data_IF_771929353809
#
_entry.id   IF_771929353809
#
_cell.length_a   1.000
_cell.length_b   1.000
_cell.length_c   1.000
_cell.angle_alpha   90.00
_cell.angle_beta   90.00
_cell.angle_gamma   90.00
#
_symmetry.space_group_name_H-M   'P 1'
#
loop_
_entity.id
_entity.type
_entity.pdbx_description
1 polymer ?
#
# COMPACT_ATOMS: atom_id res chain seq x y z
N UNK A 1 3.57 -25.32 34.02
CA UNK A 1 4.63 -26.24 32.87
C UNK A 1 4.51 -25.25 31.43
N UNK A 2 4.60 -24.25 31.07
CA UNK A 2 4.92 -23.94 30.03
C UNK A 2 6.79 -23.49 29.83
N UNK A 3 7.37 -23.72 30.37
CA UNK A 3 8.49 -22.97 30.46
C UNK A 3 9.61 -23.20 29.10
N UNK A 4 9.02 -24.72 29.05
CA UNK A 4 10.71 -25.30 27.97
C UNK A 4 10.45 -24.91 26.30
N UNK A 5 8.97 -24.47 26.44
CA UNK A 5 8.10 -24.53 24.84
C UNK A 5 8.48 -23.26 24.65
N UNK A 6 7.99 -22.01 25.50
CA UNK A 6 8.66 -20.67 25.48
C UNK A 6 10.05 -20.58 25.27
N UNK A 7 10.59 -21.09 25.96
CA UNK A 7 12.18 -21.11 25.81
C UNK A 7 12.55 -21.24 24.67
N UNK A 8 12.72 -22.79 24.14
CA UNK A 8 12.61 -22.40 22.67
C UNK A 8 12.00 -21.64 21.85
N UNK A 9 10.94 -21.28 21.69
CA UNK A 9 10.76 -20.27 20.92
C UNK A 9 11.08 -18.98 20.94
N UNK A 10 11.64 -18.46 22.04
CA UNK A 10 12.18 -17.18 22.07
C UNK A 10 13.55 -17.33 21.82
N UNK A 11 14.63 -18.40 21.97
CA UNK A 11 15.62 -19.26 21.44
C UNK A 11 16.00 -18.76 19.60
N UNK A 12 15.00 -19.20 19.13
CA UNK A 12 14.70 -19.29 17.77
C UNK A 12 14.39 -18.35 17.02
N UNK A 13 13.67 -17.54 17.55
CA UNK A 13 12.96 -16.21 17.54
C UNK A 13 14.24 -15.25 17.58
N UNK A 14 15.44 -15.16 18.43
CA UNK A 14 16.37 -14.29 19.05
C UNK A 14 17.63 -14.98 17.99
N UNK A 15 17.49 -16.79 17.70
CA UNK A 15 18.48 -16.61 16.47
C UNK A 15 18.20 -16.64 15.11
N UNK A 16 16.72 -15.84 14.91
CA UNK A 16 16.70 -15.53 13.22
C UNK A 16 16.52 -13.98 13.03
N UNK A 17 16.35 -13.03 14.18
CA UNK A 17 16.70 -12.14 14.01
C UNK A 17 18.21 -11.81 13.89
N UNK A 18 19.47 -12.94 14.70
CA UNK A 18 20.75 -12.55 14.46
C UNK A 18 20.39 -12.56 12.91
N UNK A 19 20.09 -14.07 12.43
CA UNK A 19 21.03 -13.68 10.82
C UNK A 19 20.40 -13.16 10.16
N UNK A 20 18.86 -12.51 10.22
CA UNK A 20 18.42 -11.67 9.60
C UNK A 20 18.23 -9.96 9.79
N UNK A 21 19.40 -9.97 10.70
CA UNK A 21 19.73 -8.44 10.87
C UNK A 21 20.32 -7.61 10.15
N UNK A 22 21.09 -8.02 9.44
CA UNK A 22 22.27 -7.69 8.11
C UNK A 22 21.28 -6.97 7.30
N UNK A 23 19.86 -7.90 7.11
CA UNK A 23 19.45 -7.69 5.58
C UNK A 23 18.07 -6.58 5.76
N UNK A 24 17.78 -7.08 7.41
CA UNK A 24 16.29 -6.78 7.11
C UNK A 24 16.19 -5.67 9.38
N UNK A 25 17.65 -5.83 9.40
CA UNK A 25 17.92 -4.69 10.53
C UNK A 25 17.26 -5.42 11.86
N UNK A 26 17.57 -4.46 12.81
CA UNK A 26 17.61 -5.56 14.46
C UNK A 26 16.09 -5.44 14.35
N UNK A 27 15.94 -6.42 15.40
CA UNK A 27 14.53 -6.85 15.46
C UNK A 27 13.14 -6.54 14.54
N UNK A 28 13.96 -7.26 13.03
CA UNK A 28 12.86 -6.85 12.26
C UNK A 28 12.10 -8.16 12.74
N UNK A 29 11.96 -9.37 13.09
CA UNK A 29 10.90 -10.15 13.34
C UNK A 29 9.44 -9.77 14.40
N UNK A 30 10.30 -9.11 15.70
CA UNK A 30 9.75 -8.50 16.51
C UNK A 30 8.59 -7.51 15.86
N UNK A 31 9.30 -6.33 15.13
CA UNK A 31 8.65 -5.12 14.11
C UNK A 31 7.82 -6.01 13.54
N UNK A 32 7.99 -6.88 12.51
CA UNK A 32 6.85 -7.52 11.65
C UNK A 32 5.24 -7.95 12.62
N UNK A 33 5.86 -8.74 13.48
CA UNK A 33 4.90 -9.23 14.78
C UNK A 33 4.29 -7.89 15.22
N UNK A 34 4.55 -7.29 15.24
CA UNK A 34 3.47 -6.25 15.67
C UNK A 34 2.90 -4.97 14.63
N UNK A 35 3.25 -5.55 13.23
CA UNK A 35 2.43 -4.90 12.27
C UNK A 35 1.38 -5.61 12.33
N UNK A 36 0.14 -5.04 11.76
CA UNK A 36 -1.02 -5.16 11.38
C UNK A 36 -0.52 -5.35 9.65
N UNK A 37 -0.77 -6.29 9.00
CA UNK A 37 -1.12 -7.00 7.79
C UNK A 37 -1.98 -7.23 7.38
N UNK A 38 -3.05 -7.09 8.14
CA UNK A 38 -4.63 -7.29 7.18
C UNK A 38 -4.35 -6.59 5.76
N UNK A 39 -5.56 -7.02 4.77
CA UNK A 39 -5.22 -6.14 3.76
C UNK A 39 -5.46 -4.59 3.90
N UNK A 40 -6.42 -4.45 5.02
CA UNK A 40 -7.10 -2.96 5.07
C UNK A 40 -5.94 -2.29 5.56
N UNK A 41 -5.07 -2.66 6.64
CA UNK A 41 -4.05 -1.73 7.29
C UNK A 41 -3.03 -1.60 6.33
N UNK A 42 -2.76 -2.61 5.43
CA UNK A 42 -1.28 -2.67 4.23
C UNK A 42 -1.70 -1.20 3.07
N UNK A 43 -3.42 -1.88 2.77
CA UNK A 43 -4.04 -0.80 1.73
C UNK A 43 -3.80 0.82 1.97
N UNK A 44 -4.31 0.69 3.46
CA UNK A 44 -4.13 1.86 4.02
C UNK A 44 -2.83 3.02 3.84
N UNK A 45 -1.73 1.79 4.57
CA UNK A 45 -0.24 2.20 4.43
C UNK A 45 0.00 2.79 3.03
N UNK A 46 -0.29 2.01 1.87
CA UNK A 46 0.28 2.21 0.44
C UNK A 46 -0.56 3.38 0.19
N UNK A 47 -1.48 3.22 -0.13
CA UNK A 47 -2.69 4.54 -0.17
C UNK A 47 -2.19 5.90 0.62
N UNK A 48 -1.81 6.12 1.95
CA UNK A 48 -1.63 7.31 2.40
C UNK A 48 -0.06 7.77 1.72
N UNK A 49 0.75 6.61 1.73
CA UNK A 49 2.18 6.84 1.47
C UNK A 49 2.30 7.78 -0.08
N UNK A 50 1.79 6.88 -1.12
CA UNK A 50 1.37 7.25 -2.69
C UNK A 50 0.99 8.69 -2.55
N UNK A 51 -0.74 8.93 -2.11
CA UNK A 51 -1.38 10.14 -2.12
C UNK A 51 -0.66 11.71 -1.71
N UNK A 52 0.27 11.18 -0.42
CA UNK A 52 1.23 11.88 0.65
C UNK A 52 1.93 12.59 -0.56
N UNK A 53 2.44 12.58 -1.62
CA UNK A 53 3.44 12.90 -2.80
C UNK A 53 2.63 14.21 -3.67
N UNK A 54 1.09 14.13 -3.90
CA UNK A 54 0.23 14.93 -4.24
C UNK A 54 0.84 16.67 -4.09
N UNK A 55 0.99 16.86 -2.68
CA UNK A 55 0.98 19.01 -2.85
C UNK A 55 2.38 18.81 -3.71
N UNK A 56 3.40 17.86 -3.34
CA UNK A 56 4.73 17.95 -3.99
C UNK A 56 5.15 18.07 -5.30
N UNK A 57 4.49 17.21 -6.03
CA UNK A 57 3.45 17.22 -7.37
C UNK A 57 3.46 18.70 -8.00
N UNK A 58 2.07 18.98 -7.00
CA UNK A 58 1.12 20.70 -7.92
C UNK A 58 2.59 21.33 -7.43
N UNK A 59 3.50 21.45 -6.69
CA UNK A 59 4.59 22.90 -6.61
C UNK A 59 5.50 21.91 -7.49
N UNK A 60 5.64 21.17 -7.93
CA UNK A 60 6.63 21.11 -9.47
C UNK A 60 6.22 21.24 -10.43
N UNK A 61 4.99 21.64 -10.75
CA UNK A 61 3.73 21.39 -11.90
C UNK A 61 3.05 22.83 -11.81
N UNK A 62 3.55 23.97 -11.58
CA UNK A 62 2.64 25.60 -11.10
C UNK A 62 2.17 25.92 -12.56
N UNK A 63 2.06 25.14 -13.67
CA UNK A 63 1.96 25.12 -14.92
C UNK A 63 0.69 24.77 -15.36
N UNK A 64 0.20 23.28 -14.96
CA UNK A 64 -0.14 22.52 -15.30
C UNK A 64 -1.75 22.65 -14.64
N UNK A 65 -3.26 22.72 -15.56
CA UNK A 65 -4.35 22.68 -14.56
C UNK A 65 -4.95 21.67 -13.90
N UNK A 66 -5.47 22.18 -12.97
CA UNK A 66 -5.51 21.75 -11.84
C UNK A 66 -6.42 20.30 -12.10
N UNK A 67 -7.29 19.63 -13.04
CA UNK A 67 -7.80 18.77 -13.46
C UNK A 67 -6.67 17.81 -14.16
N UNK A 68 -6.07 18.39 -14.70
CA UNK A 68 -4.83 17.75 -16.09
C UNK A 68 -3.81 16.93 -14.49
N UNK A 69 -3.27 17.99 -13.00
CA UNK A 69 -2.40 17.72 -12.35
C UNK A 69 -3.07 16.64 -11.80
N UNK A 70 -3.85 16.33 -11.47
CA UNK A 70 -4.29 15.51 -10.64
C UNK A 70 -4.82 13.94 -11.48
N UNK A 71 -5.48 14.53 -12.76
CA UNK A 71 -5.34 12.90 -13.44
C UNK A 71 -4.10 12.25 -13.50
N UNK A 72 -2.88 13.11 -14.30
CA UNK A 72 -1.76 12.61 -14.64
C UNK A 72 -0.91 12.07 -13.14
N UNK A 73 -1.17 12.80 -11.95
CA UNK A 73 -0.75 12.66 -10.68
C UNK A 73 -1.42 10.73 -10.23
N UNK A 74 -2.66 10.73 -10.72
CA UNK A 74 -3.13 9.09 -10.41
C UNK A 74 -2.63 8.41 -11.19
N UNK A 75 -2.71 8.51 -12.74
CA UNK A 75 -1.83 7.63 -13.18
C UNK A 75 -0.67 7.32 -12.96
N UNK A 76 0.70 8.55 -12.67
CA UNK A 76 1.57 8.05 -12.49
C UNK A 76 1.42 7.10 -11.22
N UNK A 77 0.95 7.22 -10.15
CA UNK A 77 1.02 6.37 -8.54
C UNK A 77 0.60 5.04 -8.87
N UNK A 78 -0.75 5.22 -9.44
CA UNK A 78 -1.46 4.11 -10.41
C UNK A 78 -0.02 3.15 -10.68
N UNK A 79 0.44 3.61 -11.76
CA UNK A 79 1.22 2.51 -12.58
C UNK A 79 2.39 2.25 -11.47
N UNK A 80 2.74 3.31 -10.61
CA UNK A 80 3.89 2.73 -9.52
C UNK A 80 3.57 1.57 -9.21
N UNK A 81 2.07 1.74 -8.86
CA UNK A 81 1.63 0.32 -7.86
C UNK A 81 1.14 -0.57 -8.25
N UNK A 82 0.41 -0.57 -9.79
CA UNK A 82 0.63 -1.62 -10.24
C UNK A 82 1.73 -1.99 -10.48
N UNK A 83 2.32 -1.80 -11.01
CA UNK A 83 4.11 -2.64 -10.89
C UNK A 83 4.69 -3.07 -9.78
N UNK A 84 4.75 -2.86 -8.79
CA UNK A 84 5.05 -2.88 -7.13
C UNK A 84 4.22 -4.27 -6.67
N UNK A 85 3.07 -4.26 -6.91
CA UNK A 85 1.99 -5.60 -6.95
C UNK A 85 2.20 -7.00 -7.97
N UNK A 86 2.55 -6.25 -9.37
CA UNK A 86 2.58 -7.41 -10.25
C UNK A 86 4.46 -8.24 -9.53
N UNK A 87 5.40 -7.57 -9.34
CA UNK A 87 6.74 -7.66 -8.68
C UNK A 87 6.38 -8.39 -7.54
N UNK A 88 5.73 -8.40 -6.64
CA UNK A 88 5.28 -8.51 -5.61
C UNK A 88 4.77 -10.32 -5.51
N UNK A 89 3.66 -10.30 -6.06
CA UNK A 89 3.15 -11.21 -6.31
C UNK A 89 3.99 -12.31 -7.74
N UNK A 90 4.80 -11.59 -8.12
CA UNK A 90 5.90 -11.99 -8.91
C UNK A 90 6.71 -13.05 -7.73
N UNK A 91 7.29 -12.84 -6.75
CA UNK A 91 8.37 -13.18 -5.64
C UNK A 91 7.64 -14.12 -4.70
N UNK A 92 6.00 -13.77 -4.40
CA UNK A 92 5.47 -14.65 -3.54
C UNK A 92 5.14 -16.28 -4.59
N UNK A 93 4.84 -15.67 -5.86
CA UNK A 93 5.16 -16.99 -6.53
C UNK A 93 6.07 -18.11 -6.96
N UNK A 94 7.12 -16.85 -7.22
CA UNK A 94 8.22 -18.09 -7.26
C UNK A 94 8.95 -18.62 -5.81
N UNK A 95 8.12 -18.29 -4.51
CA UNK A 95 8.46 -18.52 -3.26
C UNK A 95 7.61 -19.83 -2.99
N UNK A 96 6.89 -20.26 -4.21
CA UNK A 96 5.79 -21.35 -4.51
C UNK A 96 4.45 -21.01 -3.11
N UNK A 97 4.46 -19.64 -1.84
CA UNK A 97 3.98 -19.40 -1.09
C UNK A 97 2.51 -18.92 -1.55
N UNK A 98 1.98 -18.47 -2.74
CA UNK A 98 1.20 -17.40 -3.14
C UNK A 98 0.00 -18.29 -3.86
N UNK A 99 -0.78 -18.89 -2.62
CA UNK A 99 -1.72 -19.99 -2.58
C UNK A 99 -2.82 -19.36 -1.24
N UNK A 100 -3.99 -20.02 -1.42
CA UNK A 100 -5.22 -19.79 -0.26
C UNK A 100 -5.06 -18.71 0.16
N UNK A 101 -5.12 -18.64 1.53
CA UNK A 101 -5.40 -16.91 2.24
C UNK A 101 -4.30 -16.20 1.83
N UNK A 102 -2.95 -16.48 1.46
CA UNK A 102 -1.79 -15.28 0.98
C UNK A 102 -2.53 -14.70 -0.14
N UNK A 103 -2.84 -15.70 -1.69
CA UNK A 103 -3.30 -15.25 -2.59
C UNK A 103 -4.56 -14.21 -2.54
N UNK A 104 -5.03 -14.76 -1.54
CA UNK A 104 -6.68 -13.49 -1.29
C UNK A 104 -5.98 -12.58 -0.45
N UNK A 105 -5.39 -12.62 0.38
CA UNK A 105 -5.28 -11.44 0.90
C UNK A 105 -4.28 -10.11 -0.03
N UNK A 106 -3.61 -10.47 -1.02
CA UNK A 106 -2.89 -9.65 -1.96
C UNK A 106 -3.91 -9.01 -2.81
N UNK A 107 -4.76 -9.94 -3.14
CA UNK A 107 -5.77 -9.70 -4.46
C UNK A 107 -7.02 -8.50 -3.17
N UNK A 108 -7.14 -8.85 -2.35
CA UNK A 108 -7.92 -8.24 -1.35
C UNK A 108 -7.28 -6.53 -1.05
N UNK A 109 -6.10 -6.90 -0.53
CA UNK A 109 -4.96 -5.47 -0.59
C UNK A 109 -4.97 -4.51 -1.71
N UNK A 110 -5.03 -4.96 -2.96
CA UNK A 110 -4.77 -4.73 -4.08
C UNK A 110 -6.04 -3.77 -4.63
N UNK A 111 -7.11 -4.71 -4.39
CA UNK A 111 -8.94 -4.11 -4.34
C UNK A 111 -9.05 -2.67 -3.71
N UNK A 112 -8.86 -2.67 -2.47
CA UNK A 112 -8.40 -1.75 -1.22
C UNK A 112 -7.56 -0.55 -2.02
N UNK A 113 -6.70 -0.86 -2.36
CA UNK A 113 -5.84 0.45 -2.72
C UNK A 113 -5.93 0.98 -4.02
N UNK A 114 -7.23 0.43 -5.09
CA UNK A 114 -7.20 1.10 -6.24
C UNK A 114 -8.49 1.88 -5.85
N UNK A 115 -9.53 1.26 -4.83
CA UNK A 115 -10.26 1.90 -4.36
C UNK A 115 -9.70 2.97 -3.54
N UNK A 116 -9.33 2.96 -2.65
CA UNK A 116 -8.46 3.99 -1.92
C UNK A 116 -7.71 5.24 -2.62
N UNK A 117 -7.31 4.76 -3.83
CA UNK A 117 -7.24 6.16 -5.04
C UNK A 117 -8.14 6.55 -5.62
N UNK A 118 -9.17 5.77 -6.48
CA UNK A 118 -10.17 6.46 -6.31
C UNK A 118 -11.25 7.51 -5.48
N UNK A 119 -11.13 6.92 -3.78
CA UNK A 119 -11.54 7.73 -2.72
C UNK A 119 -10.85 9.28 -3.04
N UNK A 120 -9.91 8.52 -3.35
CA UNK A 120 -8.50 10.14 -2.76
C UNK A 120 -8.85 11.21 -4.18
N UNK A 121 -9.16 10.75 -5.44
CA UNK A 121 -9.10 11.44 -6.78
C UNK A 121 -10.29 11.92 -6.60
N UNK A 122 -11.63 11.72 -5.94
CA UNK A 122 -12.76 11.67 -5.84
C UNK A 122 -13.12 13.27 -4.07
N UNK A 123 -12.43 13.38 -3.57
CA UNK A 123 -12.17 13.93 -2.50
C UNK A 123 -11.23 15.20 -3.05
N UNK A 124 -10.62 14.87 -4.00
CA UNK A 124 -9.14 16.07 -4.47
C UNK A 124 -10.09 16.86 -5.57
N UNK A 125 -11.23 16.36 -6.32
CA UNK A 125 -12.13 17.03 -6.76
C UNK A 125 -13.28 17.61 -6.61
N UNK A 126 -13.69 17.10 -5.02
CA UNK A 126 -14.75 17.92 -4.43
C UNK A 126 -13.98 19.37 -4.05
N UNK A 127 -13.07 19.15 -3.39
CA UNK A 127 -12.36 20.08 -2.68
C UNK A 127 -11.81 21.50 -4.23
N UNK A 128 -11.75 21.04 -5.11
CA UNK A 128 -11.08 21.68 -6.28
C UNK A 128 -12.50 22.42 -7.12
N UNK A 129 -13.45 21.79 -6.32
CA UNK A 129 -15.07 22.26 -6.94
C UNK A 129 -14.51 21.87 -9.11
N UNK A 130 -14.43 20.70 -8.58
CA UNK A 130 -13.91 19.88 -10.23
C UNK A 130 -15.46 18.85 -10.37
N UNK A 131 -16.42 18.46 -9.63
CA UNK A 131 -17.24 17.68 -9.84
C UNK A 131 -18.37 18.14 -10.50
N UNK A 132 -18.61 17.47 -11.23
CA UNK A 132 -19.91 17.69 -12.29
C UNK A 132 -21.11 18.50 -12.03
N UNK A 133 -21.29 19.63 -12.84
CA UNK A 133 -22.36 20.51 -12.19
C UNK A 133 -23.70 19.15 -12.44
N UNK A 134 -24.40 18.81 -11.39
CA UNK A 134 -26.07 18.09 -11.40
C UNK A 134 -26.71 19.03 -12.09
N UNK A 135 -26.75 19.88 -12.45
CA UNK A 135 -27.48 20.79 -12.83
C UNK A 135 -27.95 21.36 -14.30
N UNK A 136 -26.61 20.35 -15.09
CA UNK A 136 -26.87 19.88 -16.76
C UNK A 136 -27.95 19.03 -16.93
N UNK A 137 -29.40 19.31 -16.77
CA UNK A 137 -30.32 18.82 -17.28
C UNK A 137 -30.65 18.54 -19.00
N UNK A 138 -30.33 17.22 -19.23
CA UNK A 138 -30.44 16.92 -20.74
C UNK A 138 -31.54 17.45 -21.53
N UNK A 139 -31.09 18.50 -22.44
CA UNK A 139 -32.51 19.01 -22.81
C UNK A 139 -33.12 18.10 -24.14
#
# INVERSE_FOLDING_TARGET
>A
SQQPLELLYRSALAKLNEILAPELGPQAIEQAAKQDFTPEATAERIVGFATGFFGGFLENHPEMEQDSALNEFIELIGGGIEQGFAEARGILKGLEILNGEIEQNVDKTYELVQQGLERFRLAIMEQLGLSENKDATPA
#
